data_IF_619043435149
#
_entry.id   IF_619043435149
#
_cell.length_a   1.000
_cell.length_b   1.000
_cell.length_c   1.000
_cell.angle_alpha   90.00
_cell.angle_beta   90.00
_cell.angle_gamma   90.00
#
_symmetry.space_group_name_H-M   'P 1'
#
loop_
_entity.id
_entity.type
_entity.pdbx_description
1 polymer ?
#
# COMPACT_ATOMS: atom_id res chain seq x y z
N UNK A 1 11.01 -26.41 -37.03
CA UNK A 1 12.45 -25.86 -35.95
C UNK A 1 12.27 -24.45 -35.99
N UNK A 2 11.83 -23.26 -35.51
CA UNK A 2 11.45 -22.22 -35.90
C UNK A 2 12.42 -21.71 -34.67
N UNK A 3 13.61 -20.77 -35.29
CA UNK A 3 14.39 -20.33 -34.34
C UNK A 3 13.67 -18.93 -33.43
N UNK A 4 13.27 -19.03 -32.57
CA UNK A 4 13.37 -17.94 -31.76
C UNK A 4 14.80 -17.04 -31.36
N UNK A 5 14.62 -15.91 -32.10
CA UNK A 5 15.60 -15.08 -32.32
C UNK A 5 15.83 -14.12 -30.93
N UNK A 6 16.71 -14.65 -29.81
CA UNK A 6 16.83 -13.99 -28.82
C UNK A 6 17.05 -12.72 -29.44
N UNK A 7 15.84 -11.91 -28.55
CA UNK A 7 16.55 -10.26 -28.62
C UNK A 7 17.46 -10.23 -27.53
N UNK A 8 18.65 -9.49 -27.81
CA UNK A 8 19.58 -8.66 -27.47
C UNK A 8 19.15 -8.22 -26.30
N UNK A 9 19.13 -8.00 -24.82
CA UNK A 9 18.93 -7.17 -24.18
C UNK A 9 20.15 -6.46 -23.88
N UNK A 10 20.45 -5.00 -24.15
CA UNK A 10 21.56 -4.39 -23.54
C UNK A 10 20.92 -3.63 -22.95
N UNK A 11 20.34 -3.74 -21.98
CA UNK A 11 19.49 -3.03 -21.22
C UNK A 11 20.17 -2.55 -19.86
N UNK A 12 20.77 -1.14 -19.86
CA UNK A 12 21.25 -0.72 -18.84
C UNK A 12 20.43 -0.62 -17.68
N UNK A 13 21.25 -1.38 -16.89
CA UNK A 13 20.20 -1.16 -15.41
C UNK A 13 19.21 -0.20 -14.41
N UNK A 14 18.18 -0.41 -14.30
CA UNK A 14 17.79 0.79 -13.75
C UNK A 14 17.37 0.48 -12.75
N UNK A 15 18.48 1.65 -11.66
CA UNK A 15 18.41 2.10 -10.35
C UNK A 15 17.26 3.30 -10.47
N UNK A 16 16.07 3.26 -9.51
CA UNK A 16 15.32 4.22 -9.75
C UNK A 16 15.38 5.01 -8.30
N UNK A 17 15.18 6.03 -8.31
CA UNK A 17 15.49 6.83 -6.87
C UNK A 17 14.66 6.56 -5.60
N UNK A 18 16.01 6.53 -4.60
CA UNK A 18 16.01 6.36 -3.10
C UNK A 18 16.22 7.28 -2.31
N UNK A 19 15.62 6.81 -1.08
CA UNK A 19 16.28 7.29 0.51
C UNK A 19 17.36 7.78 0.66
N UNK A 20 17.88 8.71 0.50
CA UNK A 20 19.43 8.15 0.97
C UNK A 20 19.40 8.21 2.31
N UNK A 21 20.31 7.04 3.04
CA UNK A 21 20.28 7.30 4.55
C UNK A 21 21.09 8.21 5.39
N UNK A 22 21.05 8.63 6.26
CA UNK A 22 22.15 9.08 7.16
C UNK A 22 23.43 8.20 7.03
N UNK A 23 24.76 8.46 7.12
CA UNK A 23 25.91 7.82 7.55
C UNK A 23 25.92 7.34 8.91
N UNK A 24 25.25 8.40 10.00
CA UNK A 24 25.57 7.97 11.50
C UNK A 24 23.79 7.96 11.66
N UNK A 25 23.58 7.64 13.03
CA UNK A 25 22.27 8.19 13.86
C UNK A 25 22.70 9.58 14.03
N UNK A 26 21.34 10.51 13.80
CA UNK A 26 21.25 11.81 13.95
C UNK A 26 20.85 11.80 15.35
N UNK A 27 21.53 13.61 15.82
CA UNK A 27 21.12 14.15 17.10
C UNK A 27 19.71 14.50 17.31
N UNK A 28 19.01 14.21 18.36
CA UNK A 28 17.81 14.77 18.54
C UNK A 28 17.52 15.84 17.83
N UNK A 29 17.50 17.17 17.83
CA UNK A 29 16.98 18.10 16.84
C UNK A 29 16.88 17.76 15.20
N UNK A 30 17.75 17.05 14.97
CA UNK A 30 17.82 17.13 13.54
C UNK A 30 17.57 15.98 13.24
N UNK A 31 16.86 14.55 14.01
CA UNK A 31 16.05 13.59 13.99
C UNK A 31 15.20 14.18 13.62
N UNK A 32 14.72 15.09 14.62
CA UNK A 32 12.97 15.58 14.73
C UNK A 32 12.61 16.53 13.07
N UNK A 33 13.55 17.22 12.68
CA UNK A 33 13.30 17.68 12.22
C UNK A 33 13.06 17.29 10.64
N UNK A 34 14.33 15.66 10.24
CA UNK A 34 14.44 14.99 9.56
C UNK A 34 12.85 14.07 9.63
N UNK A 35 12.54 13.54 10.77
CA UNK A 35 11.22 12.99 10.81
C UNK A 35 9.97 13.58 10.02
N UNK A 36 10.02 14.91 10.70
CA UNK A 36 9.21 15.65 9.94
C UNK A 36 8.83 16.13 8.75
N UNK A 37 10.02 15.99 7.83
CA UNK A 37 10.10 16.14 6.63
C UNK A 37 10.40 14.24 5.94
N UNK A 38 10.21 13.49 6.25
CA UNK A 38 10.48 12.22 5.81
C UNK A 38 10.57 11.17 6.82
N UNK A 39 10.31 10.35 7.79
CA UNK A 39 10.51 9.56 8.66
C UNK A 39 12.09 8.52 7.86
N UNK A 40 11.98 8.11 7.04
CA UNK A 40 12.48 7.27 6.23
C UNK A 40 14.33 8.07 6.04
N UNK A 41 14.62 9.12 6.92
CA UNK A 41 15.94 9.88 6.47
C UNK A 41 16.44 10.18 8.09
N UNK A 42 15.35 9.20 9.06
CA UNK A 42 15.64 9.17 10.37
C UNK A 42 16.18 7.64 10.39
N UNK A 43 16.22 7.10 9.58
CA UNK A 43 17.37 5.42 9.51
C UNK A 43 18.71 5.60 9.14
N UNK A 44 19.49 5.45 10.03
CA UNK A 44 20.51 5.17 9.83
C UNK A 44 21.43 4.20 8.72
N UNK A 45 22.39 4.21 7.85
CA UNK A 45 22.59 3.79 6.75
C UNK A 45 23.42 2.32 7.63
N UNK A 46 23.70 1.92 8.48
CA UNK A 46 24.20 0.69 9.36
C UNK A 46 22.66 -0.23 9.08
N UNK A 47 21.74 0.17 9.40
CA UNK A 47 20.40 -0.52 9.12
C UNK A 47 20.14 -1.48 7.82
N UNK A 48 21.23 -0.81 7.06
CA UNK A 48 21.17 -1.39 5.71
C UNK A 48 21.79 -2.73 5.53
N UNK A 49 22.57 -2.97 6.46
CA UNK A 49 23.83 -4.04 6.74
C UNK A 49 23.67 -4.82 7.71
N UNK A 50 23.45 -4.57 8.88
CA UNK A 50 23.23 -4.97 9.98
C UNK A 50 22.17 -5.96 10.50
N UNK A 51 22.22 -6.86 10.89
CA UNK A 51 20.82 -7.25 11.33
C UNK A 51 20.02 -7.00 12.78
N UNK A 52 20.51 -6.12 13.34
CA UNK A 52 20.21 -5.55 14.84
C UNK A 52 21.08 -4.21 14.53
N UNK A 53 20.36 -3.29 14.99
CA UNK A 53 20.96 -1.59 15.51
C UNK A 53 20.40 -1.26 16.88
N UNK A 54 21.15 -1.62 17.95
CA UNK A 54 20.72 -0.63 18.92
C UNK A 54 20.82 0.95 19.04
N UNK A 55 20.00 1.68 18.98
CA UNK A 55 20.40 3.22 19.53
C UNK A 55 20.05 3.64 21.10
N UNK A 56 20.80 3.40 22.08
CA UNK A 56 20.71 3.96 23.06
C UNK A 56 20.66 5.14 23.00
N UNK A 57 19.60 5.74 23.48
CA UNK A 57 19.28 7.13 23.87
C UNK A 57 17.95 7.22 23.71
N UNK A 58 17.23 9.00 24.48
CA UNK A 58 15.84 9.38 24.75
C UNK A 58 15.23 9.78 23.15
N UNK A 59 14.47 9.01 22.31
CA UNK A 59 13.82 7.28 22.39
C UNK A 59 15.17 6.22 22.28
N UNK A 60 14.88 4.98 22.81
CA UNK A 60 15.80 4.23 22.47
C UNK A 60 14.63 3.61 21.75
N UNK A 61 15.66 3.28 20.75
CA UNK A 61 14.99 2.53 19.19
C UNK A 61 15.92 1.57 18.95
N UNK A 62 15.35 0.14 18.88
CA UNK A 62 15.69 -1.37 18.25
C UNK A 62 15.68 -1.45 16.83
N UNK A 63 16.04 -1.61 15.49
CA UNK A 63 15.85 -2.07 14.60
C UNK A 63 16.36 -2.98 13.83
N UNK A 64 15.37 -3.55 13.64
CA UNK A 64 15.01 -5.49 13.51
C UNK A 64 15.44 -5.58 12.31
N UNK A 65 16.29 -5.84 11.16
CA UNK A 65 16.42 -5.94 10.14
C UNK A 65 16.15 -7.44 9.60
N UNK A 66 17.07 -8.53 10.16
CA UNK A 66 16.97 -9.92 10.14
C UNK A 66 15.73 -11.09 10.12
N UNK A 67 15.50 -11.97 9.20
CA UNK A 67 14.32 -12.44 8.70
C UNK A 67 13.80 -13.39 10.21
N UNK A 68 14.69 -13.60 10.97
CA UNK A 68 14.63 -14.72 12.04
C UNK A 68 14.49 -13.86 13.19
N UNK A 69 14.85 -13.08 12.86
CA UNK A 69 14.58 -11.75 14.45
C UNK A 69 13.18 -11.25 13.88
N UNK A 70 12.65 -11.05 13.02
CA UNK A 70 11.73 -10.12 12.63
C UNK A 70 10.37 -11.42 12.90
N UNK A 71 10.99 -12.90 12.47
CA UNK A 71 10.12 -13.42 12.95
C UNK A 71 9.46 -13.62 14.72
N UNK A 72 10.44 -13.67 15.55
CA UNK A 72 10.35 -13.42 17.02
C UNK A 72 9.61 -12.49 17.50
N UNK A 73 10.04 -11.56 16.43
CA UNK A 73 9.12 -10.03 16.85
C UNK A 73 7.54 -10.14 16.16
N UNK A 74 7.32 -10.27 15.07
CA UNK A 74 5.91 -9.93 14.93
C UNK A 74 4.88 -11.74 15.21
N UNK A 75 5.58 -12.89 15.62
CA UNK A 75 5.37 -14.11 15.29
C UNK A 75 5.35 -14.77 16.65
N UNK A 76 6.88 -15.02 17.06
CA UNK A 76 7.15 -16.17 18.09
C UNK A 76 6.81 -15.68 19.50
N UNK A 77 7.08 -14.47 19.43
CA UNK A 77 6.99 -13.66 20.82
C UNK A 77 6.24 -12.63 20.78
N UNK A 78 5.17 -12.56 19.43
CA UNK A 78 4.13 -11.68 19.49
C UNK A 78 3.85 -10.56 20.46
N UNK A 79 3.54 -11.20 21.78
CA UNK A 79 2.48 -10.64 23.16
C UNK A 79 3.82 -9.78 23.80
N UNK A 80 4.97 -10.57 23.38
CA UNK A 80 5.92 -9.58 24.67
C UNK A 80 6.31 -8.17 23.41
N UNK A 81 5.74 -8.11 22.02
CA UNK A 81 6.12 -7.23 21.45
C UNK A 81 4.75 -6.46 20.75
N UNK A 82 4.16 -6.02 21.64
CA UNK A 82 2.54 -5.68 21.41
C UNK A 82 2.84 -4.04 20.68
N UNK A 83 1.48 -4.04 19.52
CA UNK A 83 2.04 -2.62 19.11
C UNK A 83 1.93 -1.42 19.52
N UNK A 84 2.39 -0.72 19.15
CA UNK A 84 3.07 0.81 19.51
C UNK A 84 1.81 2.03 19.77
N UNK A 85 1.40 2.21 20.98
CA UNK A 85 0.21 3.27 21.64
C UNK A 85 0.45 3.92 20.84
N UNK A 86 1.59 4.40 19.86
CA UNK A 86 1.25 5.94 19.30
C UNK A 86 0.30 5.55 17.96
N UNK A 87 0.45 4.14 17.36
CA UNK A 87 -0.58 4.16 16.30
C UNK A 87 -2.22 4.49 16.95
N UNK A 88 -2.78 4.60 18.21
CA UNK A 88 -3.47 4.65 18.56
C UNK A 88 -4.03 5.99 19.24
N UNK A 89 -2.72 6.44 19.21
CA UNK A 89 -3.34 8.06 19.81
C UNK A 89 -3.32 8.82 18.45
N UNK A 90 -2.53 8.30 17.38
CA UNK A 90 -2.46 9.76 16.09
C UNK A 90 -4.19 8.98 15.30
N UNK A 91 -4.33 8.08 15.18
CA UNK A 91 -5.37 7.50 14.42
C UNK A 91 -6.34 7.17 15.02
N UNK A 92 -6.64 6.83 16.40
CA UNK A 92 -7.98 6.48 16.60
C UNK A 92 -9.41 7.11 17.43
N UNK A 93 -8.77 8.73 16.64
CA UNK A 93 -10.35 10.20 16.53
C UNK A 93 -11.03 9.36 15.23
N UNK A 94 -10.40 8.76 14.02
CA UNK A 94 -11.31 8.70 12.97
C UNK A 94 -11.43 7.11 12.95
N UNK A 95 -10.51 6.08 13.36
CA UNK A 95 -10.76 4.81 13.19
C UNK A 95 -11.52 4.58 14.69
N UNK A 96 -11.31 4.76 15.43
CA UNK A 96 -12.43 4.48 16.92
C UNK A 96 -11.22 2.66 17.36
N UNK A 97 -11.86 1.93 17.28
CA UNK A 97 -11.57 0.51 17.68
C UNK A 97 -11.64 -0.46 16.52
N UNK A 98 -11.21 0.16 15.62
CA UNK A 98 -11.24 -0.90 14.56
C UNK A 98 -10.25 -2.05 14.84
N UNK A 99 -10.46 -3.00 13.63
CA UNK A 99 -9.16 -3.83 13.61
C UNK A 99 -7.69 -3.49 13.55
N UNK A 100 -7.52 -2.07 13.10
CA UNK A 100 -6.31 -1.32 13.39
C UNK A 100 -5.82 -0.99 14.22
N UNK A 101 -6.79 -0.80 15.35
CA UNK A 101 -6.48 0.17 16.20
C UNK A 101 -6.97 -0.62 17.72
N UNK A 102 -7.55 -1.45 17.57
CA UNK A 102 -7.84 -2.43 18.63
C UNK A 102 -6.92 -3.86 19.11
N UNK A 103 -6.68 -4.23 20.34
CA UNK A 103 -5.72 -5.21 20.79
C UNK A 103 -6.47 -6.34 21.62
N UNK A 104 -5.86 -7.66 21.44
CA UNK A 104 -6.55 -8.54 22.39
C UNK A 104 -7.44 -9.12 21.82
N UNK A 105 -8.24 -9.43 22.59
CA UNK A 105 -9.94 -10.39 22.26
C UNK A 105 -10.64 -9.28 21.78
N UNK A 106 -10.63 -8.25 21.49
CA UNK A 106 -11.03 -7.32 20.74
C UNK A 106 -11.15 -7.42 19.24
N UNK A 107 -9.49 -7.45 18.74
CA UNK A 107 -8.96 -7.79 17.73
C UNK A 107 -9.48 -9.10 17.44
N UNK A 108 -8.78 -9.96 18.21
CA UNK A 108 -9.19 -11.29 17.26
C UNK A 108 -10.92 -11.31 17.13
N UNK A 109 -11.62 -11.23 17.78
CA UNK A 109 -13.06 -11.10 17.65
C UNK A 109 -13.05 -10.17 16.04
N UNK A 110 -12.73 -9.46 16.21
CA UNK A 110 -12.95 -8.13 14.50
C UNK A 110 -12.35 -9.09 13.99
N UNK A 111 -11.41 -9.46 13.92
CA UNK A 111 -10.27 -10.18 13.06
C UNK A 111 -10.83 -11.44 12.65
N UNK A 112 -11.28 -12.37 13.34
CA UNK A 112 -12.37 -13.42 12.83
C UNK A 112 -13.79 -13.53 11.87
N UNK A 113 -13.90 -12.61 12.46
CA UNK A 113 -15.57 -12.02 11.59
C UNK A 113 -15.43 -11.43 10.48
N UNK A 114 -14.19 -10.55 10.02
CA UNK A 114 -13.74 -10.06 8.92
C UNK A 114 -13.49 -11.04 7.50
N UNK A 115 -12.32 -11.67 8.32
CA UNK A 115 -10.86 -12.55 7.35
C UNK A 115 -11.72 -13.67 6.64
N UNK A 116 -13.08 -14.11 6.51
CA UNK A 116 -13.59 -14.85 5.91
C UNK A 116 -13.50 -13.98 4.21
N UNK A 117 -14.22 -12.77 4.44
CA UNK A 117 -14.83 -11.46 3.39
C UNK A 117 -13.67 -11.42 2.11
N UNK A 118 -12.39 -11.57 3.27
CA UNK A 118 -10.95 -11.27 2.20
C UNK A 118 -10.29 -12.03 1.69
N UNK A 119 -10.79 -13.51 1.80
CA UNK A 119 -10.44 -14.79 0.91
C UNK A 119 -9.96 -14.58 -0.34
N UNK A 120 -8.87 -14.93 -1.00
CA UNK A 120 -9.00 -14.98 -2.53
C UNK A 120 -10.13 -15.07 -3.33
N UNK A 121 -10.83 -16.54 -3.30
CA UNK A 121 -11.47 -16.81 -3.90
C UNK A 121 -13.34 -15.52 -3.89
N UNK A 122 -13.31 -15.04 -2.93
CA UNK A 122 -13.94 -13.90 -2.67
C UNK A 122 -14.09 -12.63 -3.35
N UNK A 123 -12.35 -12.31 -3.43
CA UNK A 123 -12.17 -10.83 -3.84
C UNK A 123 -11.91 -11.04 -5.65
N UNK A 124 -11.91 -12.16 -5.88
CA UNK A 124 -11.71 -12.24 -7.66
C UNK A 124 -13.20 -11.83 -8.41
N UNK A 125 -14.21 -11.78 -7.32
CA UNK A 125 -15.98 -11.41 -7.98
C UNK A 125 -15.81 -10.27 -7.84
N UNK A 126 -15.10 -9.36 -7.10
CA UNK A 126 -14.32 -7.88 -7.34
C UNK A 126 -13.75 -6.96 -8.73
N UNK A 127 -13.63 -8.37 -9.52
CA UNK A 127 -12.22 -7.80 -10.93
C UNK A 127 -13.30 -6.84 -11.39
N UNK A 128 -14.56 -7.13 -12.13
CA UNK A 128 -14.76 -6.12 -12.85
C UNK A 128 -15.14 -5.06 -12.04
N UNK A 129 -15.40 -4.45 -11.27
CA UNK A 129 -15.38 -2.89 -10.33
C UNK A 129 -13.85 -2.75 -10.26
N UNK A 130 -12.63 -3.31 -10.22
CA UNK A 130 -11.33 -2.76 -10.48
C UNK A 130 -11.40 -2.39 -11.53
N UNK A 131 -11.68 -3.62 -12.52
CA UNK A 131 -11.43 -2.85 -14.43
C UNK A 131 -11.69 -1.68 -14.03
N UNK A 132 -13.26 -1.11 -13.82
CA UNK A 132 -13.90 -0.31 -14.27
C UNK A 132 -13.03 1.05 -13.48
N UNK A 133 -12.89 0.95 -12.25
CA UNK A 133 -12.03 1.69 -11.79
C UNK A 133 -10.66 2.22 -12.65
N UNK A 134 -9.80 1.43 -13.25
CA UNK A 134 -9.04 1.66 -14.47
C UNK A 134 -9.29 2.39 -15.39
N UNK A 135 -10.37 1.94 -16.26
CA UNK A 135 -11.36 2.21 -17.36
C UNK A 135 -11.92 4.01 -17.04
N UNK A 136 -12.00 4.33 -15.86
CA UNK A 136 -12.25 5.96 -15.30
C UNK A 136 -11.40 6.57 -16.06
N UNK A 137 -10.05 5.92 -15.63
CA UNK A 137 -8.63 7.12 -15.70
C UNK A 137 -8.01 6.84 -17.38
N UNK A 138 -8.64 5.82 -18.01
CA UNK A 138 -8.57 5.24 -19.39
C UNK A 138 -9.58 6.56 -19.77
N UNK A 139 -10.63 6.71 -19.61
CA UNK A 139 -11.60 7.61 -20.16
C UNK A 139 -11.09 9.11 -19.99
N UNK A 140 -10.61 9.30 -18.75
CA UNK A 140 -10.06 11.19 -19.08
C UNK A 140 -8.76 10.71 -19.68
N UNK A 141 -8.10 10.25 -19.76
CA UNK A 141 -6.87 10.03 -20.85
C UNK A 141 -7.07 10.36 -22.04
N UNK A 142 -7.95 9.42 -22.72
CA UNK A 142 -8.54 9.22 -23.88
C UNK A 142 -8.94 10.58 -24.42
N UNK A 143 -9.67 11.66 -23.21
CA UNK A 143 -10.80 13.07 -23.57
C UNK A 143 -9.52 13.96 -23.78
N UNK A 144 -8.06 13.72 -23.54
CA UNK A 144 -7.14 14.46 -23.24
C UNK A 144 -6.25 14.88 -24.78
N UNK A 145 -5.34 15.88 -25.02
CA UNK A 145 -4.76 15.88 -26.53
C UNK A 145 -3.57 14.34 -26.02
N UNK A 146 -3.22 13.90 -27.16
CA UNK A 146 -2.21 12.76 -27.49
C UNK A 146 -0.80 13.21 -26.84
N UNK A 147 -0.53 12.57 -26.14
CA UNK A 147 0.94 12.79 -25.35
C UNK A 147 0.94 14.08 -24.30
N UNK A 148 -0.35 14.08 -23.64
CA UNK A 148 -0.53 14.79 -22.28
C UNK A 148 0.19 14.59 -21.12
N UNK A 149 0.72 14.94 -20.32
CA UNK A 149 1.08 15.14 -18.71
C UNK A 149 -0.04 14.77 -17.92
N UNK A 150 0.11 13.72 -17.60
CA UNK A 150 -1.54 13.45 -16.23
C UNK A 150 -0.71 13.07 -15.05
N UNK A 151 -0.77 13.62 -14.19
CA UNK A 151 -1.14 13.29 -12.57
C UNK A 151 -1.07 12.08 -11.94
N UNK A 152 -0.33 11.60 -12.59
CA UNK A 152 -0.90 9.48 -12.27
C UNK A 152 -0.88 9.47 -11.08
N UNK A 153 -0.16 9.78 -9.99
CA UNK A 153 -0.67 9.73 -8.73
C UNK A 153 -1.90 9.60 -8.22
N UNK A 154 -2.62 11.21 -8.43
CA UNK A 154 -3.80 11.38 -8.35
C UNK A 154 -5.17 11.00 -9.39
N UNK A 155 -4.44 10.34 -10.47
CA UNK A 155 -5.21 9.47 -11.19
C UNK A 155 -5.26 8.16 -10.80
N UNK A 156 -4.28 7.69 -10.62
CA UNK A 156 -4.43 6.53 -9.49
C UNK A 156 -5.36 6.57 -8.04
N UNK A 157 -5.24 7.70 -7.45
CA UNK A 157 -6.40 7.85 -6.45
C UNK A 157 -7.57 7.76 -6.37
N UNK A 158 -7.76 8.63 -7.72
CA UNK A 158 -9.41 8.20 -8.34
C UNK A 158 -9.88 7.29 -8.47
N UNK A 159 -8.86 6.58 -9.42
CA UNK A 159 -9.11 5.21 -9.84
C UNK A 159 -9.67 4.05 -8.72
N UNK A 160 -8.52 3.91 -7.79
CA UNK A 160 -9.01 2.97 -6.63
C UNK A 160 -9.57 3.36 -5.45
N UNK A 161 -10.00 5.01 -5.55
CA UNK A 161 -11.05 4.79 -4.85
C UNK A 161 -12.21 4.95 -5.19
N UNK A 162 -12.79 4.86 -6.44
CA UNK A 162 -13.69 4.54 -7.40
C UNK A 162 -14.15 2.84 -7.19
N UNK A 163 -13.20 2.25 -7.37
CA UNK A 163 -13.20 0.80 -6.55
C UNK A 163 -13.12 0.10 -5.50
N UNK A 164 -12.45 1.31 -4.14
CA UNK A 164 -13.31 0.68 -3.02
C UNK A 164 -14.97 1.39 -2.36
N UNK A 165 -15.22 2.39 -3.16
CA UNK A 165 -16.56 3.27 -3.19
C UNK A 165 -17.52 1.81 -3.82
N UNK A 166 -17.23 1.41 -4.85
CA UNK A 166 -18.32 0.31 -5.69
C UNK A 166 -18.06 -0.76 -4.96
N UNK A 167 -17.20 -1.12 -4.23
CA UNK A 167 -17.73 -2.35 -3.44
C UNK A 167 -17.68 -2.77 -1.86
N UNK A 168 -17.36 -1.06 -1.26
CA UNK A 168 -17.81 -0.83 0.48
C UNK A 168 -18.69 -0.41 0.54
N UNK A 169 -19.25 0.92 -0.53
CA UNK A 169 -20.18 2.11 -0.39
C UNK A 169 -21.23 1.94 -1.91
N UNK A 170 -21.63 0.81 -2.50
CA UNK A 170 -22.10 0.74 -3.42
C UNK A 170 -23.40 1.78 -3.31
N UNK A 171 -23.85 2.26 -4.11
CA UNK A 171 -24.99 3.38 -4.16
C UNK A 171 -24.97 4.71 -3.36
N UNK A 172 -23.88 4.73 -2.93
CA UNK A 172 -23.55 6.07 -2.08
C UNK A 172 -23.13 7.49 -2.76
N UNK A 173 -23.64 7.19 -3.79
CA UNK A 173 -23.47 8.75 -4.62
C UNK A 173 -22.23 9.69 -5.31
N UNK A 174 -22.38 10.55 -5.96
CA UNK A 174 -20.78 11.20 -5.94
C UNK A 174 -20.69 11.97 -4.73
N UNK A 175 -22.09 12.38 -3.96
CA UNK A 175 -21.82 13.37 -2.89
C UNK A 175 -20.55 12.52 -1.66
N UNK A 176 -21.07 11.62 -1.34
CA UNK A 176 -20.68 10.72 -0.11
C UNK A 176 -18.83 10.53 -0.81
N UNK A 177 -18.71 9.93 -2.22
CA UNK A 177 -17.54 10.28 -2.76
C UNK A 177 -16.82 11.42 -2.79
N UNK A 178 -16.99 12.83 -2.77
CA UNK A 178 -16.56 14.04 -2.98
C UNK A 178 -15.76 14.17 -1.57
N UNK A 179 -17.08 14.11 -0.74
CA UNK A 179 -16.73 14.25 1.06
C UNK A 179 -15.94 13.48 1.31
N UNK A 180 -16.07 12.25 1.17
CA UNK A 180 -14.71 11.71 1.53
C UNK A 180 -13.53 11.62 1.10
N UNK A 181 -13.38 11.95 -0.36
CA UNK A 181 -12.22 12.19 -0.49
C UNK A 181 -11.44 13.47 -0.20
N UNK A 182 -12.37 14.69 -0.01
CA UNK A 182 -11.89 15.95 0.68
C UNK A 182 -11.48 15.38 2.30
N UNK A 183 -12.29 15.05 2.95
CA UNK A 183 -12.19 14.81 4.11
C UNK A 183 -11.25 13.99 4.22
N UNK A 184 -10.60 12.77 3.58
CA UNK A 184 -9.61 11.96 3.76
C UNK A 184 -8.03 12.55 3.70
N UNK A 185 -8.30 13.33 2.54
CA UNK A 185 -6.96 14.59 2.54
C UNK A 185 -6.73 15.02 3.30
N UNK A 186 -7.74 16.39 4.05
CA UNK A 186 -7.61 16.37 4.80
C UNK A 186 -7.16 16.24 5.90
N UNK A 187 -7.33 14.72 6.49
CA UNK A 187 -7.23 14.38 7.46
C UNK A 187 -5.98 14.00 7.39
N UNK A 188 -5.50 13.72 6.42
CA UNK A 188 -4.06 12.79 6.60
C UNK A 188 -2.88 14.28 6.25
N UNK A 189 -3.48 15.40 6.07
CA UNK A 189 -2.52 16.45 6.14
C UNK A 189 -2.16 16.82 7.79
N UNK A 190 -3.24 16.55 8.42
CA UNK A 190 -2.72 16.64 9.91
C UNK A 190 -2.05 15.54 10.80
N UNK A 191 -2.38 14.40 10.18
CA UNK A 191 -1.66 13.36 11.13
C UNK A 191 -0.40 13.74 11.15
N UNK A 192 0.67 14.48 10.74
CA UNK A 192 2.19 14.29 10.35
C UNK A 192 2.34 15.51 12.05
N UNK A 193 1.85 16.40 12.44
CA UNK A 193 1.65 17.06 13.95
C UNK A 193 1.10 16.08 14.74
N UNK A 194 -0.09 15.22 14.25
CA UNK A 194 -0.30 14.32 15.21
C UNK A 194 0.68 13.05 16.09
N UNK A 195 1.76 12.90 14.75
CA UNK A 195 2.60 11.90 14.76
C UNK A 195 3.96 12.89 16.06
N UNK A 196 3.97 14.03 15.13
CA UNK A 196 5.15 14.06 16.08
C UNK A 196 4.78 15.02 17.49
N UNK A 197 3.58 15.38 17.75
CA UNK A 197 3.10 16.02 19.42
C UNK A 197 3.11 13.93 20.42
N UNK A 198 3.14 13.06 19.59
CA UNK A 198 2.29 11.34 20.29
C UNK A 198 3.85 11.25 20.34
N UNK A 199 4.72 11.75 18.95
CA UNK A 199 6.55 11.60 19.48
C UNK A 199 7.17 11.70 20.51
N UNK A 200 7.16 13.33 20.90
CA UNK A 200 7.68 14.02 22.03
C UNK A 200 6.38 13.78 22.86
N UNK A 201 5.68 13.07 23.25
CA UNK A 201 4.82 12.70 24.84
C UNK A 201 3.70 13.99 24.99
N UNK A 202 3.95 14.98 24.04
CA UNK A 202 3.01 16.12 24.27
C UNK A 202 1.49 16.01 25.22
N UNK A 203 1.08 16.63 25.65
CA UNK A 203 -0.08 16.73 26.55
C UNK A 203 -0.95 17.09 25.26
N UNK A 204 -2.23 16.21 25.43
CA UNK A 204 -3.26 16.62 24.89
C UNK A 204 -4.01 17.71 24.75
N UNK A 205 -4.01 18.37 25.56
CA UNK A 205 -4.49 19.39 25.91
C UNK A 205 -4.21 20.72 25.08
N UNK A 206 -2.23 20.52 24.48
CA UNK A 206 -1.82 21.74 23.77
C UNK A 206 -2.02 21.70 22.71
N UNK A 207 -2.24 23.16 21.98
CA UNK A 207 -2.74 23.50 20.64
C UNK A 207 -1.70 23.12 19.60
N UNK A 208 -2.27 22.47 18.97
CA UNK A 208 -1.61 21.77 17.31
C UNK A 208 -2.24 21.92 16.25
N UNK A 209 -1.42 22.96 15.17
CA UNK A 209 -1.43 22.46 13.80
C UNK A 209 -2.89 21.70 13.31
N UNK A 210 -3.95 22.23 13.07
CA UNK A 210 -5.26 21.17 12.07
C UNK A 210 -5.89 20.56 12.70
N UNK A 211 -5.85 20.68 14.76
CA UNK A 211 -6.74 19.93 15.14
C UNK A 211 -8.40 20.15 14.70
N UNK A 212 -8.33 21.35 14.62
CA UNK A 212 -10.18 21.77 14.34
C UNK A 212 -10.38 21.21 13.31
N UNK A 213 -9.92 21.12 12.28
CA UNK A 213 -10.04 20.58 10.90
C UNK A 213 -10.17 19.48 11.12
N UNK A 214 -8.84 18.28 11.42
CA UNK A 214 -9.26 16.99 12.05
C UNK A 214 -10.33 16.43 12.77
N UNK A 215 -10.34 17.19 13.97
CA UNK A 215 -11.82 17.27 14.41
C UNK A 215 -13.38 17.20 13.57
N UNK A 216 -13.43 18.01 12.68
CA UNK A 216 -14.49 18.45 11.50
C UNK A 216 -14.37 17.30 11.12
N UNK A 217 -13.56 16.93 10.15
CA UNK A 217 -13.47 15.79 9.50
C UNK A 217 -13.58 14.56 10.25
N UNK A 218 -13.01 14.02 11.27
CA UNK A 218 -13.68 12.43 11.93
C UNK A 218 -14.94 12.81 12.47
N UNK A 219 -16.06 13.89 12.93
CA UNK A 219 -17.14 13.85 13.11
C UNK A 219 -17.57 13.76 11.72
N UNK A 220 -17.67 14.60 10.65
CA UNK A 220 -17.92 14.35 9.07
C UNK A 220 -18.27 12.89 8.33
N UNK A 221 -16.98 12.28 8.54
CA UNK A 221 -17.10 11.07 7.68
C UNK A 221 -17.45 10.21 8.76
N UNK A 222 -17.04 10.03 10.09
CA UNK A 222 -18.28 9.23 10.41
C UNK A 222 -19.66 9.45 10.40
N UNK A 223 -20.07 10.15 10.89
CA UNK A 223 -21.65 10.63 10.16
C UNK A 223 -22.10 9.87 8.84
N UNK A 224 -21.32 10.50 7.72
CA UNK A 224 -21.50 9.90 6.44
C UNK A 224 -21.26 8.23 6.55
N UNK A 225 -20.80 7.59 7.07
CA UNK A 225 -20.57 5.90 7.20
C UNK A 225 -22.05 5.69 8.11
N UNK A 226 -22.21 6.32 8.97
CA UNK A 226 -23.58 5.27 9.75
C UNK A 226 -24.53 5.74 9.07
N UNK A 227 -24.35 6.85 8.63
CA UNK A 227 -26.09 7.09 7.34
C UNK A 227 -26.12 6.21 6.47
N UNK A 228 -24.98 6.16 5.58
CA UNK A 228 -24.97 4.73 4.91
C UNK A 228 -25.01 3.37 5.32
N UNK A 229 -24.77 3.09 6.82
CA UNK A 229 -25.13 2.03 7.44
C UNK A 229 -26.67 1.45 7.73
N UNK A 230 -27.11 2.70 7.86
CA UNK A 230 -28.57 3.13 8.22
C UNK A 230 -29.82 3.02 7.09
N UNK A 231 -29.31 3.70 5.94
CA UNK A 231 -29.86 4.05 4.66
C UNK A 231 -29.77 2.04 4.42
N UNK A 232 -28.69 1.21 4.18
CA UNK A 232 -28.47 -0.16 3.85
C UNK A 232 -29.55 -0.94 4.64
N UNK A 233 -29.44 -0.72 5.93
CA UNK A 233 -30.39 -1.57 6.46
C UNK A 233 -32.38 -0.61 6.58
N UNK A 234 -32.31 0.14 6.09
CA UNK A 234 -34.06 0.38 5.53
C UNK A 234 -34.50 -0.16 4.26
N UNK A 235 -33.63 0.02 3.48
CA UNK A 235 -33.71 -0.76 1.88
C UNK A 235 -33.03 -1.67 1.62
N UNK A 236 -33.27 -3.04 1.94
CA UNK A 236 -32.51 -4.20 1.75
C UNK A 236 -32.67 -4.52 0.62
N UNK A 237 -32.30 -4.06 -0.66
CA UNK A 237 -31.84 -4.41 -2.11
C UNK A 237 -31.13 -5.65 -1.79
N UNK A 238 -31.24 -6.65 -2.37
CA UNK A 238 -30.60 -7.92 -2.77
C UNK A 238 -28.86 -7.55 -3.16
N UNK A 239 -28.55 -7.23 -2.77
CA UNK A 239 -26.84 -6.52 -3.37
C UNK A 239 -26.05 -7.73 -2.46
N UNK A 240 -25.26 -8.19 -3.39
CA UNK A 240 -24.28 -9.39 -3.32
C UNK A 240 -22.88 -8.38 -3.27
N UNK A 241 -22.66 -7.35 -2.40
CA UNK A 241 -21.41 -6.46 -2.33
C UNK A 241 -20.86 -6.90 -0.77
N UNK A 242 -19.29 -6.61 -0.74
CA UNK A 242 -18.50 -6.45 0.26
C UNK A 242 -19.10 -5.76 1.41
N UNK A 243 -20.00 -4.45 1.04
CA UNK A 243 -20.75 -3.83 2.16
C UNK A 243 -21.88 -4.85 2.97
N UNK A 244 -22.88 -5.51 2.03
CA UNK A 244 -23.92 -5.89 2.60
C UNK A 244 -23.08 -7.33 3.51
N UNK A 245 -22.35 -7.89 2.90
CA UNK A 245 -21.23 -8.99 3.66
C UNK A 245 -20.76 -8.70 4.78
N UNK A 246 -20.02 -7.79 4.75
CA UNK A 246 -19.66 -7.02 6.02
C UNK A 246 -20.82 -7.33 7.33
N UNK A 247 -21.98 -5.95 6.52
CA UNK A 247 -23.25 -5.99 7.50
C UNK A 247 -23.93 -7.47 8.09
N UNK A 248 -23.64 -8.36 7.56
CA UNK A 248 -24.10 -9.92 8.02
C UNK A 248 -23.25 -10.47 8.38
N UNK A 249 -22.19 -10.40 8.65
CA UNK A 249 -20.51 -10.81 8.95
C UNK A 249 -20.76 -11.44 10.81
N UNK A 250 -20.67 -12.66 10.72
CA UNK A 250 -20.92 -12.93 12.57
C UNK A 250 -19.75 -13.96 12.75
N UNK A 251 -19.35 -13.40 13.97
CA UNK A 251 -18.32 -14.77 14.67
C UNK A 251 -18.73 -15.71 14.27
N UNK A 252 -17.53 -16.55 13.82
CA UNK A 252 -17.53 -17.90 13.78
C UNK A 252 -18.07 -18.67 15.09
N UNK A 253 -16.94 -18.68 15.98
CA UNK A 253 -17.03 -18.86 17.55
C UNK A 253 -18.26 -19.13 18.14
N UNK A 254 -18.91 -17.08 18.14
CA UNK A 254 -19.85 -16.87 19.35
C UNK A 254 -21.37 -16.65 18.52
N UNK A 255 -21.37 -16.33 16.92
CA UNK A 255 -22.68 -16.47 16.50
C UNK A 255 -22.95 -14.76 16.32
N UNK A 256 -21.76 -13.48 17.33
CA UNK A 256 -22.53 -12.09 17.81
C UNK A 256 -22.12 -11.47 16.14
N UNK A 257 -22.69 -10.48 16.03
CA UNK A 257 -22.62 -9.75 15.25
C UNK A 257 -22.05 -8.50 15.47
N UNK A 258 -21.58 -7.31 14.74
CA UNK A 258 -20.47 -6.41 14.53
C UNK A 258 -21.42 -5.49 15.28
N UNK A 259 -21.49 -4.97 16.61
CA UNK A 259 -22.08 -3.43 16.53
C UNK A 259 -21.74 -2.42 15.32
N UNK A 260 -22.96 -1.65 15.36
CA UNK A 260 -23.02 -0.23 14.22
C UNK A 260 -22.23 0.56 14.30
N UNK A 261 -21.09 0.60 15.66
CA UNK A 261 -20.14 1.66 16.00
C UNK A 261 -18.86 0.89 15.50
N UNK A 262 -18.12 -0.48 15.57
CA UNK A 262 -17.59 -1.30 14.99
C UNK A 262 -17.44 -1.46 13.36
N UNK A 263 -18.47 -1.45 12.98
CA UNK A 263 -19.22 -1.04 11.63
C UNK A 263 -18.47 -0.09 11.23
N UNK A 264 -18.69 1.57 11.47
CA UNK A 264 -18.41 2.62 11.39
C UNK A 264 -17.01 2.45 11.26
N UNK A 265 -16.29 2.26 12.77
CA UNK A 265 -15.11 2.22 12.77
C UNK A 265 -13.89 0.80 11.55
N UNK A 266 -14.30 -0.26 11.20
CA UNK A 266 -13.89 -1.16 10.55
C UNK A 266 -14.14 0.03 8.50
N UNK A 267 -15.24 0.36 8.62
CA UNK A 267 -15.16 0.71 6.81
C UNK A 267 -14.45 2.13 7.14
N UNK A 268 -14.99 2.65 7.93
CA UNK A 268 -13.33 3.84 7.93
C UNK A 268 -12.12 3.50 7.43
N UNK A 269 -11.77 2.39 8.29
CA UNK A 269 -10.54 2.09 8.18
C UNK A 269 -9.96 1.58 7.22
N UNK A 270 -10.87 0.04 6.40
CA UNK A 270 -10.50 -0.33 4.51
C UNK A 270 -11.13 0.72 3.96
N UNK A 271 -12.05 2.09 3.56
CA UNK A 271 -11.84 3.22 2.68
C UNK A 271 -10.79 3.34 2.82
N UNK A 272 -9.98 4.33 3.85
CA UNK A 272 -8.74 4.95 3.89
C UNK A 272 -7.53 3.88 4.00
N UNK A 273 -7.54 2.84 4.63
CA UNK A 273 -6.22 1.87 4.42
C UNK A 273 -6.57 1.36 2.40
N UNK A 274 -7.80 0.82 2.34
CA UNK A 274 -7.66 0.45 0.55
C UNK A 274 -6.82 1.16 -0.82
N UNK A 275 -7.40 2.49 -0.48
CA UNK A 275 -7.26 3.03 -1.33
C UNK A 275 -6.23 3.65 -1.95
N UNK A 276 -5.52 4.31 -1.13
CA UNK A 276 -4.03 5.24 -1.05
C UNK A 276 -2.57 4.24 -0.87
N UNK A 277 -3.21 2.92 -0.33
CA UNK A 277 -1.83 1.52 -0.80
C UNK A 277 -1.70 1.72 -2.00
N UNK A 278 -2.50 1.01 -2.57
CA UNK A 278 -3.11 0.45 -4.25
C UNK A 278 -2.79 1.62 -4.74
N UNK A 279 -3.42 2.56 -4.69
CA UNK A 279 -2.97 3.55 -5.70
C UNK A 279 -1.18 4.42 -5.86
N UNK A 280 -1.02 4.07 -4.20
CA UNK A 280 0.64 4.42 -4.83
C UNK A 280 1.94 3.12 -4.98
N UNK A 281 0.95 1.62 -4.92
CA UNK A 281 1.71 0.62 -5.55
C UNK A 281 1.84 1.19 -7.00
N UNK A 282 0.94 1.25 -7.49
CA UNK A 282 0.36 1.42 -9.32
C UNK A 282 0.93 2.35 -9.45
N UNK A 283 1.15 4.01 -8.97
CA UNK A 283 1.48 4.95 -9.15
C UNK A 283 3.25 4.75 -9.36
N UNK A 284 4.02 3.89 -8.11
CA UNK A 284 5.59 3.72 -8.97
C UNK A 284 5.65 2.50 -9.46
N UNK A 285 4.64 1.69 -9.72
CA UNK A 285 5.18 0.52 -11.04
C UNK A 285 5.10 1.01 -12.48
N UNK A 286 3.63 2.15 -12.55
CA UNK A 286 3.70 2.63 -13.83
C UNK A 286 5.05 3.38 -14.28
N UNK A 287 5.70 4.04 -12.99
CA UNK A 287 7.01 5.00 -13.15
C UNK A 287 7.72 3.86 -13.38
N UNK A 288 8.48 3.25 -12.91
CA UNK A 288 9.16 1.94 -12.82
C UNK A 288 8.84 1.17 -14.62
N UNK A 289 7.92 1.21 -15.03
CA UNK A 289 7.82 0.45 -16.38
C UNK A 289 7.79 1.81 -17.40
N UNK A 290 7.77 2.97 -16.80
CA UNK A 290 7.96 3.89 -18.29
C UNK A 290 9.68 3.89 -18.30
N UNK A 291 10.43 3.54 -17.41
CA UNK A 291 11.83 3.57 -17.43
C UNK A 291 12.54 2.32 -17.69
N UNK A 292 11.68 1.02 -18.12
CA UNK A 292 12.17 -0.42 -18.05
C UNK A 292 11.05 -0.84 -19.16
N UNK A 293 11.48 -0.12 -20.72
CA UNK A 293 10.68 -0.62 -21.61
C UNK A 293 10.52 -2.01 -22.03
N UNK A 294 11.59 -2.93 -21.49
CA UNK A 294 11.70 -4.50 -21.97
C UNK A 294 10.78 -5.00 -20.98
N UNK A 295 10.75 -4.45 -19.82
CA UNK A 295 9.57 -4.90 -18.85
C UNK A 295 8.33 -4.65 -18.94
N UNK A 296 8.11 -3.26 -19.76
CA UNK A 296 6.81 -3.10 -20.21
C UNK A 296 6.21 -3.86 -21.29
N UNK A 297 7.09 -4.19 -22.37
CA UNK A 297 7.05 -5.04 -23.95
C UNK A 297 7.03 -6.22 -22.92
N UNK A 298 7.30 -7.19 -22.08
CA UNK A 298 6.91 -8.35 -21.28
C UNK A 298 5.63 -8.27 -20.95
N UNK A 299 5.47 -7.63 -20.04
CA UNK A 299 4.07 -7.61 -19.05
C UNK A 299 2.93 -7.07 -20.20
N UNK A 300 3.24 -6.27 -21.40
CA UNK A 300 2.01 -6.29 -22.44
C UNK A 300 1.77 -7.64 -23.13
N UNK A 301 3.02 -8.55 -24.03
CA UNK A 301 2.85 -9.26 -24.18
C UNK A 301 2.27 -10.57 -23.27
N UNK A 302 2.48 -10.77 -22.09
CA UNK A 302 1.64 -11.65 -21.19
C UNK A 302 0.22 -11.03 -21.31
N UNK A 303 -0.28 -9.48 -21.03
CA UNK A 303 -1.64 -9.75 -21.37
C UNK A 303 -2.02 -9.69 -22.90
N UNK A 304 -2.13 -9.72 -24.10
CA UNK A 304 -2.15 -10.05 -24.80
C UNK A 304 -2.32 -11.45 -24.78
N UNK A 305 -1.32 -12.45 -24.70
CA UNK A 305 -1.42 -13.91 -25.12
C UNK A 305 -2.72 -14.28 -23.57
N UNK A 306 -2.73 -13.96 -22.16
CA UNK A 306 -3.19 -14.34 -20.93
C UNK A 306 -4.86 -14.06 -21.23
N UNK A 307 -4.93 -12.18 -22.08
CA UNK A 307 -6.26 -11.94 -21.87
C UNK A 307 -7.24 -11.64 -22.81
N UNK A 308 -6.56 -11.60 -24.41
CA UNK A 308 -6.58 -11.73 -25.76
C UNK A 308 -8.06 -10.99 -26.20
N UNK A 309 -8.61 -11.26 -26.17
CA UNK A 309 -10.01 -10.48 -26.16
C UNK A 309 -10.81 -10.00 -25.04
N UNK A 310 -11.73 -8.61 -25.06
CA UNK A 310 -12.55 -8.36 -23.49
C UNK A 310 -11.86 -7.81 -22.74
N UNK A 311 -12.39 -7.66 -21.40
CA UNK A 311 -11.74 -6.57 -19.87
C UNK A 311 -11.02 -8.03 -19.91
N UNK A 312 -9.99 -7.77 -18.46
CA UNK A 312 -9.33 -8.42 -17.35
C UNK A 312 -10.68 -8.96 -16.33
N UNK A 313 -10.47 -9.97 -16.39
CA UNK A 313 -11.48 -11.19 -15.42
C UNK A 313 -10.83 -11.71 -14.48
N UNK A 314 -12.01 -12.30 -13.26
CA UNK A 314 -10.98 -12.87 -12.13
C UNK A 314 -9.99 -14.08 -12.53
N UNK A 315 -10.47 -14.97 -13.51
CA UNK A 315 -9.36 -15.90 -14.39
C UNK A 315 -8.58 -15.68 -14.85
N UNK A 316 -8.03 -14.26 -15.25
CA UNK A 316 -6.87 -13.95 -15.90
C UNK A 316 -5.50 -14.10 -14.70
N UNK A 317 -6.30 -13.32 -13.47
CA UNK A 317 -5.53 -12.80 -12.48
C UNK A 317 -4.13 -14.03 -12.14
N UNK A 318 -4.25 -15.01 -11.82
CA UNK A 318 -3.81 -15.84 -11.59
C UNK A 318 -2.45 -16.25 -12.69
N UNK A 319 -3.03 -16.15 -13.84
CA UNK A 319 -2.01 -15.88 -15.01
C UNK A 319 -1.41 -14.72 -15.60
N UNK A 320 -1.77 -14.13 -15.35
CA UNK A 320 -0.68 -12.74 -15.24
C UNK A 320 0.66 -12.44 -14.08
N UNK A 321 1.46 -13.77 -14.30
CA UNK A 321 2.89 -13.96 -13.83
C UNK A 321 3.49 -12.58 -13.75
N UNK A 322 4.25 -12.22 -15.31
CA UNK A 322 4.86 -11.77 -15.15
C UNK A 322 4.25 -9.88 -14.85
N UNK A 323 3.05 -10.02 -14.73
CA UNK A 323 2.43 -8.49 -13.84
C UNK A 323 2.54 -8.82 -12.74
N UNK A 324 2.51 -9.80 -11.97
CA UNK A 324 2.87 -10.19 -10.65
C UNK A 324 4.11 -9.85 -10.19
N UNK A 325 5.13 -10.00 -10.79
CA UNK A 325 6.71 -9.67 -10.84
C UNK A 325 6.62 -8.70 -10.64
N UNK A 326 6.16 -7.74 -11.67
CA UNK A 326 6.67 -6.10 -11.99
C UNK A 326 5.61 -5.46 -10.63
N UNK A 327 4.69 -6.19 -9.94
CA UNK A 327 4.14 -5.38 -9.48
C UNK A 327 4.68 -5.82 -7.53
N UNK A 328 5.60 -6.88 -7.07
CA UNK A 328 6.25 -7.37 -6.14
C UNK A 328 7.41 -7.12 -5.67
N UNK A 329 8.10 -6.30 -7.59
CA UNK A 329 9.24 -5.92 -7.13
C UNK A 329 9.18 -3.92 -7.03
N UNK A 330 8.18 -3.48 -7.51
CA UNK A 330 7.19 -2.28 -7.00
C UNK A 330 7.64 -2.00 -5.69
N UNK A 331 6.58 -3.37 -4.94
CA UNK A 331 6.22 -3.42 -3.85
C UNK A 331 7.62 -3.47 -2.98
N UNK A 332 8.67 -4.32 -3.74
CA UNK A 332 10.22 -3.99 -2.65
C UNK A 332 10.41 -3.07 -2.54
N UNK A 333 10.25 -2.38 -3.53
CA UNK A 333 11.67 -1.13 -3.56
C UNK A 333 10.68 0.27 -3.16
N UNK A 334 9.14 -0.02 -3.13
CA UNK A 334 8.48 1.28 -3.06
C UNK A 334 7.44 0.63 -1.80
N UNK A 335 7.47 -0.13 -1.04
CA UNK A 335 6.28 -0.49 0.10
C UNK A 335 5.51 0.72 0.39
N UNK A 336 4.40 0.60 0.74
CA UNK A 336 3.04 1.76 0.95
C UNK A 336 3.33 1.98 2.24
N UNK A 337 3.42 1.07 3.03
CA UNK A 337 4.13 1.27 4.32
C UNK A 337 5.80 0.60 4.39
N UNK A 338 6.41 1.76 4.73
CA UNK A 338 7.79 1.14 4.45
C UNK A 338 8.81 0.78 6.10
N UNK A 339 7.52 1.06 7.16
CA UNK A 339 8.30 0.70 8.72
C UNK A 339 6.72 0.72 9.44
N UNK A 340 7.16 -0.45 10.09
CA UNK A 340 6.46 -0.99 11.43
C UNK A 340 6.54 -1.06 12.31
N UNK A 341 6.10 -0.74 13.75
CA UNK A 341 6.34 0.15 14.89
C UNK A 341 6.31 -1.67 15.90
N UNK A 342 6.70 -2.00 16.89
CA UNK A 342 6.53 -2.32 18.33
C UNK A 342 7.15 -1.66 19.32
N UNK A 343 6.64 -2.44 20.89
CA UNK A 343 7.51 -1.76 22.07
C UNK A 343 7.71 -3.26 22.65
N UNK A 344 8.62 -2.84 23.45
CA UNK A 344 8.60 -3.77 24.69
C UNK A 344 7.91 -4.03 25.64
N UNK A 345 7.15 -5.09 25.90
CA UNK A 345 6.27 -4.93 27.27
C UNK A 345 6.53 -5.18 28.38
N UNK A 346 8.46 -6.11 28.35
CA UNK A 346 9.42 -6.62 29.12
C UNK A 346 10.34 -6.49 28.80
N UNK A 347 11.54 -6.45 29.34
CA UNK A 347 12.33 -6.93 29.40
C UNK A 347 12.98 -8.04 28.16
N UNK A 348 13.82 -7.99 27.31
CA UNK A 348 13.54 -9.06 26.34
C UNK A 348 15.24 -9.35 26.29
N UNK A 349 15.67 -10.10 25.60
CA UNK A 349 17.12 -10.53 25.34
C UNK A 349 16.78 -10.94 23.51
N UNK A 350 17.48 -9.71 22.50
CA UNK A 350 17.15 -10.17 21.15
C UNK A 350 18.81 -10.31 20.86
N UNK A 351 18.87 -11.75 20.36
CA UNK A 351 20.43 -11.71 19.37
C UNK A 351 21.60 -11.06 19.86
N UNK A 352 21.10 -11.64 21.90
CA UNK A 352 22.35 -11.23 22.57
C UNK A 352 22.52 -9.93 23.22
N UNK A 353 21.52 -9.07 22.75
CA UNK A 353 21.31 -8.05 23.21
C UNK A 353 20.09 -7.32 24.22
N UNK A 354 20.25 -7.19 25.86
CA UNK A 354 19.28 -6.78 26.79
C UNK A 354 18.84 -5.63 26.24
N UNK A 355 17.56 -5.79 26.23
CA UNK A 355 16.75 -4.79 25.90
C UNK A 355 15.25 -4.54 27.22
N UNK A 356 15.46 -3.23 27.38
CA UNK A 356 14.19 -2.73 28.12
C UNK A 356 12.99 -2.96 27.59
N UNK A 357 11.82 -3.10 28.89
CA UNK A 357 10.68 -2.20 28.54
C UNK A 357 10.12 -1.26 28.13
N UNK A 358 9.52 -0.92 27.35
CA UNK A 358 9.44 0.41 26.68
C UNK A 358 10.01 0.92 25.72
N UNK A 359 11.08 -0.11 25.12
CA UNK A 359 12.23 0.43 23.84
C UNK A 359 11.27 -0.37 22.85
N UNK A 360 11.17 1.24 22.27
CA UNK A 360 10.45 0.93 20.56
C UNK A 360 11.38 0.25 19.86
N UNK A 361 10.54 -0.79 19.21
CA UNK A 361 11.35 -1.72 17.94
C UNK A 361 11.06 -1.17 16.72
N UNK A 362 11.84 -0.74 15.85
CA UNK A 362 11.70 -0.66 14.36
C UNK A 362 11.62 -1.46 13.79
N UNK A 363 10.61 -1.82 12.81
CA UNK A 363 10.81 -2.88 11.45
C UNK A 363 10.93 -1.84 10.13
N UNK A 364 12.30 -1.61 9.74
CA UNK A 364 12.16 -0.85 8.66
C UNK A 364 11.96 -1.51 7.53
N UNK A 365 10.53 -2.04 6.77
CA UNK A 365 10.16 -2.84 6.01
C UNK A 365 11.18 -1.99 4.54
N UNK A 366 11.16 -0.92 4.51
CA UNK A 366 11.96 -0.20 2.83
C UNK A 366 13.51 -0.40 3.34
N UNK A 367 13.78 -0.44 4.59
CA UNK A 367 15.21 -0.80 4.56
C UNK A 367 16.04 -2.59 4.79
N UNK A 368 14.74 -3.61 4.96
CA UNK A 368 15.12 -4.90 5.30
C UNK A 368 14.53 -4.97 3.50
N UNK A 369 13.62 -4.42 3.08
CA UNK A 369 13.69 -4.81 1.22
C UNK A 369 14.84 -4.03 0.56
N UNK A 370 15.74 -3.70 1.13
CA UNK A 370 17.00 -2.86 0.58
C UNK A 370 18.30 -3.49 0.89
N UNK A 371 17.82 -4.39 1.80
CA UNK A 371 18.97 -5.06 3.09
C UNK A 371 20.64 -5.43 2.25
N UNK A 372 21.23 -4.97 2.34
CA UNK A 372 22.64 -5.77 1.24
C UNK A 372 23.16 -7.10 1.48
N UNK A 373 22.58 -7.83 2.71
CA UNK A 373 22.56 -8.60 3.26
C UNK A 373 21.62 -10.02 2.83
N UNK A 374 20.58 -9.78 2.26
CA UNK A 374 19.54 -10.17 2.05
C UNK A 374 18.98 -10.47 0.40
N UNK A 375 19.73 -9.05 -0.15
CA UNK A 375 19.22 -8.75 -1.55
C UNK A 375 20.65 -8.19 -2.23
N UNK A 376 20.75 -9.43 -3.86
CA UNK A 376 22.16 -9.15 -4.49
C UNK A 376 21.40 -7.99 -5.52
N UNK A 377 22.18 -6.49 -5.36
CA UNK A 377 22.14 -5.47 -5.51
C UNK A 377 20.76 -4.98 -5.62
N UNK A 378 20.53 -4.53 -4.27
CA UNK A 378 19.05 -4.52 -3.34
C UNK A 378 18.37 -2.97 -4.49
N UNK A 379 18.99 -2.34 -4.87
CA UNK A 379 18.35 -0.79 -5.60
C UNK A 379 18.06 -1.05 -6.64
N UNK A 380 18.88 -1.75 -7.61
CA UNK A 380 18.28 -2.49 -8.98
C UNK A 380 16.92 -2.56 -9.20
N UNK A 381 15.98 -2.42 -9.54
CA UNK A 381 14.56 -2.85 -10.35
C UNK A 381 14.99 -3.99 -11.21
N UNK A 382 14.84 -5.53 -10.55
CA UNK A 382 14.55 -6.72 -11.35
C UNK A 382 13.52 -7.26 -11.11
N UNK A 383 12.60 -7.19 -11.57
CA UNK A 383 11.16 -8.28 -11.40
C UNK A 383 11.16 -9.48 -11.83
N UNK A 384 12.12 -10.11 -12.12
CA UNK A 384 12.99 -11.78 -12.57
C UNK A 384 13.16 -12.35 -11.09
N UNK A 385 13.33 -11.90 -10.02
CA UNK A 385 13.76 -12.29 -8.32
C UNK A 385 12.69 -12.53 -7.93
N UNK A 386 11.41 -12.55 -7.99
CA UNK A 386 9.69 -12.95 -8.39
C UNK A 386 9.46 -14.05 -9.26
N UNK A 387 10.42 -14.22 -10.09
CA UNK A 387 10.08 -15.45 -10.94
C UNK A 387 9.59 -16.39 -10.53
N UNK A 388 8.56 -17.56 -10.86
CA UNK A 388 8.42 -18.50 -9.81
C UNK A 388 9.63 -19.88 -9.16
N UNK A 389 10.82 -19.25 -10.02
CA UNK A 389 11.80 -20.36 -9.59
C UNK A 389 12.77 -19.94 -8.82
N UNK A 390 12.94 -18.90 -8.65
CA UNK A 390 13.58 -18.13 -7.31
C UNK A 390 12.75 -17.67 -6.08
N UNK A 391 11.46 -17.40 -6.76
CA UNK A 391 10.61 -16.87 -4.81
C UNK A 391 10.65 -18.03 -3.85
N UNK A 392 11.28 -19.48 -4.12
CA UNK A 392 11.08 -19.96 -3.11
C UNK A 392 12.79 -19.80 -2.13
N UNK A 393 13.37 -19.33 -3.12
CA UNK A 393 14.75 -18.85 -2.18
C UNK A 393 14.26 -17.44 -1.05
N UNK A 394 13.21 -17.10 -1.11
CA UNK A 394 12.95 -15.99 0.21
C UNK A 394 12.12 -16.35 1.62
N UNK A 395 13.35 -15.67 2.51
CA UNK A 395 12.34 -15.88 3.26
C UNK A 395 10.76 -14.76 3.53
N UNK A 396 10.29 -15.25 3.50
CA UNK A 396 8.75 -14.39 4.10
C UNK A 396 8.71 -12.93 4.85
N UNK A 397 9.56 -13.44 5.64
CA UNK A 397 10.42 -11.96 6.42
C UNK A 397 11.29 -11.24 5.74
N UNK A 398 12.21 -11.57 4.75
CA UNK A 398 12.74 -10.91 3.99
C UNK A 398 12.18 -9.84 2.75
N UNK A 399 10.57 -10.15 2.44
CA UNK A 399 9.73 -9.58 1.64
C UNK A 399 8.51 -9.72 2.58
N UNK A 400 8.44 -8.53 2.91
CA UNK A 400 6.97 -8.53 3.92
C UNK A 400 6.02 -6.81 3.34
N UNK A 401 5.62 -6.66 2.25
CA UNK A 401 4.97 -5.52 1.90
C UNK A 401 3.81 -5.15 2.85
N UNK A 402 3.06 -6.27 2.89
CA UNK A 402 1.92 -6.73 3.99
C UNK A 402 2.18 -6.80 5.76
N UNK A 403 3.31 -6.82 6.03
CA UNK A 403 3.63 -6.96 7.00
C UNK A 403 4.14 -8.35 7.22
N UNK A 404 3.73 -8.70 8.58
CA UNK A 404 3.95 -10.51 8.95
C UNK A 404 3.14 -11.09 10.29
N UNK A 405 2.98 -11.89 10.52
CA UNK A 405 2.45 -12.45 11.88
C UNK A 405 0.65 -12.65 12.09
N UNK A 406 0.20 -12.36 13.21
CA UNK A 406 -0.82 -12.65 13.45
C UNK A 406 -1.93 -11.31 12.86
N UNK A 407 -1.42 -10.02 12.90
CA UNK A 407 -1.52 -9.00 12.44
C UNK A 407 -0.99 -8.38 10.68
N UNK A 408 -0.74 -9.55 10.01
CA UNK A 408 -0.89 -9.31 8.64
C UNK A 408 -1.63 -8.80 7.70
N UNK A 409 -1.87 -7.91 7.29
CA UNK A 409 -2.41 -7.04 6.43
C UNK A 409 -4.31 -7.98 5.79
N UNK A 410 -4.89 -7.67 6.45
CA UNK A 410 -6.29 -8.58 6.26
C UNK A 410 -6.62 -8.26 4.69
N UNK A 411 -6.18 -7.08 3.62
CA UNK A 411 -6.74 -6.95 2.86
C UNK A 411 -5.54 -7.35 1.47
N UNK A 412 -4.89 -7.80 1.74
CA UNK A 412 -3.44 -8.33 1.24
C UNK A 412 -3.99 -8.85 -0.28
N UNK A 413 -4.85 -9.56 -0.33
CA UNK A 413 -5.14 -10.38 -1.37
C UNK A 413 -6.25 -9.45 -2.22
N UNK A 414 -7.29 -8.42 -1.68
CA UNK A 414 -7.64 -7.44 -2.52
C UNK A 414 -7.12 -6.90 -2.87
N UNK A 415 -5.41 -6.30 -2.15
CA UNK A 415 -4.83 -5.11 -3.11
C UNK A 415 -3.95 -5.72 -4.09
N UNK A 416 -3.65 -7.05 -4.56
CA UNK A 416 -2.99 -7.56 -5.19
C UNK A 416 -3.66 -8.09 -6.42
N UNK A 417 -5.35 -8.47 -5.95
CA UNK A 417 -5.86 -8.88 -7.43
C UNK A 417 -6.42 -7.81 -8.08
N UNK A 418 -6.34 -6.05 -6.70
CA UNK A 418 -6.84 -5.10 -7.37
C UNK A 418 -5.31 -4.13 -8.58
N UNK A 419 -4.52 -4.64 -7.65
CA UNK A 419 -3.32 -3.81 -8.89
C UNK A 419 -2.99 -4.78 -9.50
N UNK A 420 -3.25 -6.27 -9.76
CA UNK A 420 -2.72 -7.03 -10.99
C UNK A 420 -4.03 -6.33 -11.86
N UNK A 421 -5.59 -6.53 -11.68
CA UNK A 421 -6.72 -6.07 -13.06
C UNK A 421 -6.27 -4.46 -13.82
N UNK A 422 -5.97 -4.03 -12.48
CA UNK A 422 -5.78 -2.47 -13.19
C UNK A 422 -4.50 -1.89 -13.61
N UNK A 423 -3.58 -2.27 -13.54
CA UNK A 423 -2.35 -2.55 -13.87
C UNK A 423 -2.57 -3.24 -15.13
N UNK A 424 -2.78 -4.02 -15.21
CA UNK A 424 -3.25 -5.48 -16.51
C UNK A 424 -3.93 -4.39 -18.08
N UNK A 425 -5.08 -3.73 -17.15
CA UNK A 425 -6.05 -2.85 -18.28
C UNK A 425 -5.78 -1.59 -18.34
N UNK A 426 -4.98 -1.28 -18.00
CA UNK A 426 -3.83 0.36 -17.80
C UNK A 426 -2.83 0.10 -19.03
N UNK A 427 -1.98 -0.87 -18.72
CA UNK A 427 -1.20 -1.32 -19.88
C UNK A 427 -1.53 -1.50 -21.12
N UNK A 428 -2.58 -2.48 -21.03
CA UNK A 428 -3.07 -2.72 -22.37
C UNK A 428 -3.58 -1.36 -23.39
N UNK A 429 -3.82 -0.65 -22.75
CA UNK A 429 -4.61 0.66 -23.05
C UNK A 429 -3.70 1.93 -23.34
N UNK A 430 -2.47 2.04 -22.47
CA UNK A 430 -1.22 3.16 -22.73
C UNK A 430 0.16 2.90 -22.41
N UNK A 431 0.52 3.80 -22.97
CA UNK A 431 2.16 3.84 -23.05
C UNK A 431 2.34 4.60 -21.96
N UNK A 432 3.20 4.93 -20.80
CA UNK A 432 3.46 5.69 -20.15
C UNK A 432 4.99 6.30 -19.91
N UNK A 433 5.64 7.23 -20.35
CA UNK A 433 6.62 8.11 -20.34
C UNK A 433 7.00 9.10 -19.37
N UNK A 434 8.11 9.00 -18.34
CA UNK A 434 8.93 10.01 -17.82
C UNK A 434 9.65 11.16 -18.63
N UNK A 435 8.86 12.18 -18.81
CA UNK A 435 9.69 13.04 -19.46
C UNK A 435 10.67 14.22 -18.22
N UNK A 436 10.31 13.68 -17.32
CA UNK A 436 10.64 14.76 -16.44
C UNK A 436 12.20 14.13 -16.24
N UNK A 437 13.72 15.49 -16.34
CA UNK A 437 15.03 15.08 -16.36
C UNK A 437 15.10 15.16 -14.57
N UNK A 438 14.13 15.62 -13.66
CA UNK A 438 13.90 15.16 -12.32
C UNK A 438 13.32 13.88 -11.75
N UNK A 439 13.84 13.25 -10.89
CA UNK A 439 13.42 11.73 -10.32
C UNK A 439 12.54 12.67 -9.08
N UNK A 440 11.51 11.71 -9.23
CA UNK A 440 10.35 11.55 -7.75
C UNK A 440 11.44 11.11 -6.72
N UNK A 441 11.13 12.04 -6.11
CA UNK A 441 11.34 12.11 -4.54
C UNK A 441 10.30 10.85 -3.42
N UNK A 442 11.42 9.91 -3.04
CA UNK A 442 10.18 9.28 -2.42
C UNK A 442 10.69 9.84 -0.62
N UNK A 443 8.83 9.59 -0.29
CA UNK A 443 8.58 10.24 0.89
C UNK A 443 7.27 9.27 1.86
N UNK A 444 7.80 8.91 2.52
CA UNK A 444 6.95 8.35 3.89
C UNK A 444 5.83 9.77 4.42
N UNK A 445 4.69 9.84 4.48
CA UNK A 445 3.87 10.33 5.33
C UNK A 445 2.55 9.33 5.42
N UNK A 446 2.66 8.28 6.42
CA UNK A 446 1.89 7.67 6.63
C UNK A 446 2.21 6.46 5.39
N UNK A 447 1.68 7.02 4.33
CA UNK A 447 2.09 5.97 2.74
C UNK A 447 3.40 6.61 2.37
N UNK A 448 3.81 5.85 1.99
CA UNK A 448 5.00 6.03 0.73
C UNK A 448 4.89 7.07 -0.59
N UNK A 449 4.68 7.88 -1.03
CA UNK A 449 4.42 8.40 -1.91
C UNK A 449 5.46 9.69 -3.17
N UNK A 450 5.37 10.02 -4.21
CA UNK A 450 6.33 11.11 -4.59
C UNK A 450 5.95 12.34 -3.76
N UNK A 451 7.12 12.65 -3.56
CA UNK A 451 6.78 14.69 -2.79
C UNK A 451 6.19 15.40 -3.67
N UNK A 452 6.38 15.45 -4.87
CA UNK A 452 6.14 16.44 -5.84
C UNK A 452 4.96 15.77 -6.71
N UNK A 453 4.11 14.67 -6.66
CA UNK A 453 3.32 14.23 -7.94
C UNK A 453 4.17 13.65 -8.49
N UNK A 454 3.55 12.65 -9.63
CA UNK A 454 4.01 11.57 -10.51
C UNK A 454 4.17 12.23 -11.76
N UNK A 455 3.94 13.35 -12.60
CA UNK A 455 3.81 13.55 -13.33
C UNK A 455 4.46 12.61 -15.08
N UNK A 456 3.45 12.11 -15.40
CA UNK A 456 3.78 11.03 -16.97
C UNK A 456 3.08 11.42 -17.92
N UNK A 457 3.78 11.17 -18.96
CA UNK A 457 3.16 11.26 -20.59
C UNK A 457 2.16 10.16 -20.52
N UNK A 458 1.27 10.12 -21.34
CA UNK A 458 0.23 9.50 -21.36
C UNK A 458 -0.02 9.29 -22.68
N UNK A 459 0.02 8.14 -23.52
CA UNK A 459 -0.18 7.90 -25.50
C UNK A 459 -0.83 6.46 -25.35
N UNK A 460 -2.16 6.89 -25.38
CA UNK A 460 -2.94 6.14 -25.68
C UNK A 460 -2.61 4.90 -27.02
N UNK A 461 -2.71 3.53 -26.99
CA UNK A 461 -2.42 2.26 -27.72
C UNK A 461 -3.65 2.45 -29.03
N UNK A 462 -3.90 2.09 -30.35
CA UNK A 462 -4.11 2.07 -30.79
C UNK A 462 -5.46 0.96 -30.74
N UNK A 463 -6.14 0.81 -30.99
CA UNK A 463 -7.12 -0.57 -30.59
C UNK A 463 -6.27 -1.87 -31.81
N UNK A 464 -6.21 -3.08 -31.30
CA UNK A 464 -5.47 -3.79 -31.95
C UNK A 464 -6.49 -4.02 -33.25
N UNK A 465 -5.73 -3.68 -34.50
CA UNK A 465 -6.74 -3.29 -35.93
C UNK A 465 -5.84 -2.62 -36.68
N UNK A 466 -5.50 -1.08 -35.65
CA UNK A 466 -4.61 -0.17 -36.52
C UNK A 466 -2.71 -0.21 -37.17
N UNK A 467 -2.33 -1.24 -36.41
CA UNK A 467 -0.97 -1.15 -36.56
C UNK A 467 -0.59 -1.93 -37.84
N UNK A 468 -1.95 -2.79 -38.68
CA UNK A 468 -1.46 -3.17 -39.58
C UNK A 468 -2.01 -2.01 -41.46
N UNK A 469 -1.73 -0.61 -40.87
CA UNK A 469 -1.32 0.35 -42.06
C UNK A 469 -0.41 1.03 -42.01
N UNK A 470 0.31 1.04 -41.20
CA UNK A 470 1.60 1.98 -40.68
C UNK A 470 3.10 0.96 -41.62
N UNK A 471 2.38 -0.13 -41.76
CA UNK A 471 4.22 -0.43 -42.72
C UNK A 471 3.67 -0.69 -44.57
N UNK A 472 2.86 0.38 -44.84
CA UNK A 472 2.64 0.21 -46.68
C UNK A 472 2.92 1.96 -46.68
N UNK A 473 4.23 2.50 -46.85
CA UNK A 473 4.84 3.19 -48.24
C UNK A 473 6.07 3.30 -48.88
N UNK A 474 6.52 3.62 -49.88
CA UNK A 474 7.26 2.69 -51.04
C UNK A 474 8.24 2.98 -50.77
#
# INVERSE_FOLDING_TARGET
>A
MSEICPIAASSVPLYPPRVTPPPKPLHLPESFVKFLRNPLLTIPEAVYHEPLVVLRGPPAIVWVTDPALVKIVLVDQCDDFPQDPLLRRVLGGLFGNSILTSEGRDWRWQHQTVAPLFRHGEIVRYVPAMVAGAESAIKAWSAAPPGSSHAIDADMLRATYHVICNTLLPGGGAFIGETMKQGTSDYMEGISWSTAYAVLNLPVWLPRPGRRRMRFWETRLRAVVADTIRERHTSPDDHDDLFTRLLGAVDPETGRRMPEERLVDNLLTFLLAGHHTVAMTLTWTLYLLSRAPNWEARVLDEIRQVVASGPVTGEHIDRLVTVQQVLNESLRLYPPLPMMTRYTAKDVDLAGEHIKAGTLIGLPIYAIHRHHRLWDDPDRFDPSRFAPERKTGYSRYQFMPFGAGPRICIGAAFALVEATAMLATLIRAARFESLSVQEPIPVSRVVLRPKDGMPLQVTMRGRAGDDSLASGQP
#
